data_IF_694903011788
#
_entry.id   IF_694903011788
#
_cell.length_a   1.000
_cell.length_b   1.000
_cell.length_c   1.000
_cell.angle_alpha   90.00
_cell.angle_beta   90.00
_cell.angle_gamma   90.00
#
_symmetry.space_group_name_H-M   'P 1'
#
loop_
_entity.id
_entity.type
_entity.pdbx_description
1 polymer ?
#
# COMPACT_ATOMS: atom_id res chain seq x y z
N UNK A 1 2.45 -1.98 30.25
CA UNK A 1 3.54 -3.02 30.45
C UNK A 1 4.98 -2.05 30.89
N UNK A 2 4.79 -2.37 32.18
CA UNK A 2 6.35 -2.06 32.98
C UNK A 2 7.25 -2.37 32.26
N UNK A 3 8.32 -1.57 31.36
CA UNK A 3 9.52 -1.71 30.70
C UNK A 3 10.88 -2.10 31.80
N UNK A 4 10.89 -3.46 31.59
CA UNK A 4 12.30 -4.26 32.34
C UNK A 4 13.34 -2.76 32.44
N UNK A 5 14.47 -3.56 33.15
CA UNK A 5 16.02 -2.71 32.86
C UNK A 5 16.60 -2.33 31.52
N UNK A 6 15.83 -3.01 30.62
CA UNK A 6 16.79 -2.75 29.27
C UNK A 6 15.91 -1.36 28.55
N UNK A 7 16.86 -1.34 26.95
CA UNK A 7 16.29 -0.08 26.35
C UNK A 7 15.64 0.05 25.20
N UNK A 8 14.88 0.45 24.67
CA UNK A 8 14.08 0.03 23.82
C UNK A 8 15.16 -0.39 22.35
N UNK A 9 14.28 -1.19 21.72
CA UNK A 9 15.08 -1.84 20.59
C UNK A 9 14.48 -0.79 19.92
N UNK A 10 15.68 -0.22 18.77
CA UNK A 10 15.47 0.46 17.44
C UNK A 10 15.86 0.12 16.33
N UNK A 11 15.05 0.21 15.29
CA UNK A 11 15.06 -0.25 13.75
C UNK A 11 16.47 0.86 13.41
N UNK A 12 17.56 0.56 13.34
CA UNK A 12 18.72 0.80 13.19
C UNK A 12 18.18 1.69 11.20
N UNK A 13 19.00 3.11 10.79
CA UNK A 13 19.16 3.66 9.60
C UNK A 13 18.05 3.64 9.94
N UNK A 14 16.68 4.30 10.31
CA UNK A 14 15.24 4.70 10.39
C UNK A 14 15.19 6.00 11.04
N UNK A 15 14.24 7.07 10.49
CA UNK A 15 13.74 8.47 11.43
C UNK A 15 12.26 8.21 11.19
N UNK A 16 11.86 8.80 12.24
CA UNK A 16 10.00 9.95 12.29
C UNK A 16 10.30 10.72 12.40
N UNK A 17 9.33 11.29 11.19
CA UNK A 17 8.79 12.61 11.17
C UNK A 17 7.69 13.33 11.08
N UNK A 18 7.44 14.06 12.00
CA UNK A 18 6.03 14.94 12.01
C UNK A 18 5.94 15.65 10.75
N UNK A 19 4.66 14.93 9.89
CA UNK A 19 4.14 15.59 8.75
C UNK A 19 2.75 15.67 8.86
N UNK A 20 2.07 16.91 9.50
CA UNK A 20 1.15 16.85 9.91
C UNK A 20 0.08 17.25 8.40
N UNK A 21 -1.05 17.28 8.33
CA UNK A 21 -1.85 18.03 6.98
C UNK A 21 -2.77 18.82 7.38
N UNK A 22 -2.07 20.19 6.79
CA UNK A 22 -2.78 21.49 7.22
C UNK A 22 -4.37 21.79 6.79
N UNK A 23 -4.76 20.99 5.79
CA UNK A 23 -5.93 21.06 5.13
C UNK A 23 -6.77 20.69 6.29
N UNK A 24 -6.70 18.90 6.96
CA UNK A 24 -7.43 18.09 8.13
C UNK A 24 -7.03 19.21 9.24
N UNK A 25 -6.08 19.11 9.60
CA UNK A 25 -5.20 19.71 11.03
C UNK A 25 -4.73 18.67 11.75
N UNK A 26 -5.18 17.47 11.26
CA UNK A 26 -4.51 16.53 11.62
C UNK A 26 -3.05 16.16 11.17
N UNK A 27 -2.37 15.91 12.64
CA UNK A 27 -0.92 15.35 12.96
C UNK A 27 -0.32 13.94 12.68
N UNK A 28 0.15 13.26 11.32
CA UNK A 28 0.53 12.15 10.89
C UNK A 28 2.18 12.07 10.85
N UNK A 29 2.78 11.09 11.30
CA UNK A 29 4.17 11.06 10.93
C UNK A 29 4.24 9.96 9.91
N UNK A 30 5.68 10.13 9.66
CA UNK A 30 6.23 9.61 8.17
C UNK A 30 7.00 8.83 8.85
N UNK A 31 7.69 7.57 8.52
CA UNK A 31 8.34 6.45 9.20
C UNK A 31 9.79 6.17 7.78
N UNK A 32 10.81 6.30 8.09
CA UNK A 32 11.89 6.72 6.67
C UNK A 32 12.74 5.48 6.96
N UNK A 33 12.87 4.53 6.46
CA UNK A 33 14.63 4.04 6.62
C UNK A 33 15.23 4.00 5.22
N UNK A 34 16.03 4.01 5.44
CA UNK A 34 17.19 4.45 4.67
C UNK A 34 18.08 3.24 4.15
N UNK A 35 18.14 2.89 2.20
CA UNK A 35 18.88 1.73 2.42
C UNK A 35 20.76 1.27 2.55
N UNK A 36 21.20 0.47 2.86
CA UNK A 36 22.65 0.17 3.56
C UNK A 36 23.52 1.20 2.75
N UNK A 37 23.70 1.07 1.16
CA UNK A 37 24.19 2.17 0.56
C UNK A 37 23.95 3.59 0.58
N UNK A 38 22.91 4.10 1.03
CA UNK A 38 22.45 5.71 0.88
C UNK A 38 23.51 6.08 1.24
N UNK A 39 24.68 6.48 2.60
CA UNK A 39 25.43 6.89 3.18
C UNK A 39 26.84 6.33 2.25
N UNK A 40 26.97 5.40 1.46
CA UNK A 40 28.29 5.17 0.75
C UNK A 40 28.31 5.78 -0.66
N UNK A 41 27.03 5.63 -1.08
CA UNK A 41 26.88 6.00 -2.33
C UNK A 41 25.99 7.38 -2.29
N UNK A 42 26.79 8.61 -2.30
CA UNK A 42 25.70 9.86 -2.61
C UNK A 42 25.14 10.68 -3.81
N UNK A 43 25.92 9.71 -5.01
CA UNK A 43 25.14 9.98 -6.34
C UNK A 43 24.06 9.51 -6.70
N UNK A 44 24.08 8.32 -5.79
CA UNK A 44 22.59 7.36 -6.17
C UNK A 44 21.93 8.01 -5.80
N UNK A 45 20.46 7.95 -6.56
CA UNK A 45 19.16 7.82 -6.42
C UNK A 45 18.10 6.55 -6.19
N UNK A 46 17.20 6.47 -5.40
CA UNK A 46 16.48 5.40 -4.98
C UNK A 46 15.30 5.27 -5.58
N UNK A 47 14.39 4.34 -5.78
CA UNK A 47 13.32 3.77 -5.48
C UNK A 47 12.70 4.23 -4.52
N UNK A 48 11.27 4.57 -4.17
CA UNK A 48 10.87 4.90 -3.23
C UNK A 48 9.87 4.03 -2.91
N UNK A 49 9.66 3.28 -1.74
CA UNK A 49 8.11 2.52 -1.71
C UNK A 49 7.70 3.24 -0.54
N UNK A 50 6.17 3.76 -0.66
CA UNK A 50 5.21 4.39 0.18
C UNK A 50 3.97 2.88 0.67
N UNK A 51 4.25 2.48 1.90
CA UNK A 51 3.21 2.02 2.72
C UNK A 51 2.54 2.62 3.70
N UNK A 52 0.84 1.86 3.14
CA UNK A 52 0.17 2.15 4.34
C UNK A 52 0.05 1.65 5.18
N UNK A 53 -0.36 1.91 6.37
CA UNK A 53 -0.20 0.59 8.05
C UNK A 53 0.81 0.73 8.56
N UNK A 54 1.87 1.93 8.59
CA UNK A 54 3.14 1.68 8.92
C UNK A 54 3.71 0.93 10.29
N UNK A 55 2.67 1.42 11.31
CA UNK A 55 2.67 0.49 12.58
C UNK A 55 3.27 -0.69 12.16
N UNK A 56 2.48 -1.91 11.22
CA UNK A 56 2.39 -2.72 11.40
C UNK A 56 3.35 -3.13 10.21
N UNK A 57 3.63 -2.76 8.71
CA UNK A 57 4.00 -3.14 7.58
C UNK A 57 6.02 -2.50 7.63
N UNK A 58 5.88 -1.67 8.10
CA UNK A 58 6.87 -0.64 8.29
C UNK A 58 8.22 -1.63 8.46
N UNK A 59 8.03 -2.34 9.83
CA UNK A 59 9.42 -3.08 10.60
C UNK A 59 9.57 -4.08 9.71
N UNK A 60 8.42 -5.00 9.67
CA UNK A 60 8.69 -6.55 8.43
C UNK A 60 9.13 -6.12 6.93
N UNK A 61 8.28 -4.90 6.33
CA UNK A 61 8.97 -4.51 4.91
C UNK A 61 10.88 -4.33 4.92
N UNK A 62 11.00 -3.45 6.14
CA UNK A 62 12.45 -2.83 6.20
C UNK A 62 13.31 -4.66 6.90
N UNK A 63 12.96 -5.50 7.66
CA UNK A 63 13.92 -6.19 7.77
C UNK A 63 13.70 -7.26 6.68
N UNK A 64 12.52 -7.99 5.67
CA UNK A 64 12.69 -8.59 4.62
C UNK A 64 13.47 -8.07 3.46
N UNK A 65 13.64 -6.88 3.27
CA UNK A 65 13.76 -6.00 1.87
C UNK A 65 15.77 -6.36 2.65
N UNK A 66 15.67 -6.01 3.49
CA UNK A 66 17.58 -5.87 4.08
C UNK A 66 17.56 -7.88 3.81
N UNK A 67 16.78 -8.84 4.23
CA UNK A 67 17.25 -9.92 4.34
C UNK A 67 17.05 -10.60 2.92
N UNK A 68 16.59 -10.13 1.82
CA UNK A 68 16.63 -10.73 0.59
C UNK A 68 18.14 -10.15 -0.39
N UNK A 69 18.13 -9.06 0.05
CA UNK A 69 20.19 -8.73 0.01
C UNK A 69 21.59 -8.91 1.23
N UNK A 70 20.99 -10.18 1.56
CA UNK A 70 22.26 -10.51 2.70
C UNK A 70 23.33 -11.44 1.77
N UNK A 71 22.77 -12.24 0.99
CA UNK A 71 23.84 -13.52 -0.14
C UNK A 71 24.15 -12.63 -1.42
N UNK A 72 23.69 -11.71 -1.42
CA UNK A 72 24.15 -10.57 -2.93
C UNK A 72 22.62 -9.89 -3.17
N UNK A 73 22.76 -8.86 -3.55
CA UNK A 73 21.67 -7.97 -4.46
C UNK A 73 20.45 -8.93 -5.03
N UNK A 74 19.48 -9.16 -4.97
CA UNK A 74 18.01 -9.91 -5.25
C UNK A 74 16.83 -8.73 -5.31
N UNK A 75 16.67 -7.70 -4.80
CA UNK A 75 16.17 -6.66 -5.64
C UNK A 75 16.65 -5.63 -5.20
N UNK A 76 16.71 -4.05 -6.15
CA UNK A 76 17.41 -3.03 -5.80
C UNK A 76 16.69 -2.45 -4.22
N UNK A 77 18.02 -2.03 -4.00
CA UNK A 77 17.81 -1.38 -2.67
C UNK A 77 16.89 0.24 -3.03
N UNK A 78 16.04 0.57 -1.97
CA UNK A 78 15.13 1.39 -2.00
C UNK A 78 14.91 2.40 -0.69
N UNK A 79 14.21 3.69 -0.89
CA UNK A 79 14.18 4.34 0.73
C UNK A 79 12.46 3.79 0.84
N UNK A 80 12.53 3.33 2.17
CA UNK A 80 10.69 2.82 2.87
C UNK A 80 10.54 4.49 3.35
N UNK A 81 9.15 4.39 3.06
CA UNK A 81 8.64 5.78 3.89
C UNK A 81 7.09 5.13 4.09
N UNK A 82 7.19 4.76 5.68
CA UNK A 82 5.75 4.66 6.18
C UNK A 82 4.93 5.62 6.69
N UNK A 83 3.83 5.32 6.41
CA UNK A 83 2.72 6.38 6.87
C UNK A 83 1.89 5.99 7.62
N UNK A 84 1.71 6.72 8.85
CA UNK A 84 1.66 6.34 10.28
C UNK A 84 -0.03 6.55 10.02
N UNK A 85 -0.80 6.18 11.39
CA UNK A 85 -2.00 7.10 11.57
C UNK A 85 -2.30 7.76 12.15
N UNK A 86 -3.14 8.87 12.20
CA UNK A 86 -3.64 10.20 12.88
C UNK A 86 -3.21 10.24 14.23
N UNK A 87 -2.46 11.03 14.46
CA UNK A 87 -1.81 10.95 15.94
C UNK A 87 -2.91 11.34 17.17
N UNK A 88 -2.93 10.09 18.13
CA UNK A 88 -3.85 10.73 19.38
C UNK A 88 -5.50 9.37 18.73
N UNK A 89 -5.03 8.59 17.45
CA UNK A 89 -6.47 8.16 16.74
C UNK A 89 -6.15 6.79 17.74
N UNK A 90 -7.29 5.82 17.70
CA UNK A 90 -7.11 4.56 16.99
C UNK A 90 -6.68 4.36 15.35
N UNK A 91 -5.64 2.77 15.39
CA UNK A 91 -5.58 2.79 13.81
C UNK A 91 -6.51 2.34 13.23
N UNK A 92 -7.48 1.67 13.37
CA UNK A 92 -8.81 1.45 13.02
C UNK A 92 -9.54 2.84 12.87
N UNK A 93 -10.18 3.50 12.97
CA UNK A 93 -10.45 4.72 13.12
C UNK A 93 -10.14 5.64 12.28
N UNK A 94 -8.86 5.58 12.49
CA UNK A 94 -7.78 6.56 10.87
C UNK A 94 -7.90 5.69 9.52
N UNK A 95 -7.87 4.40 9.22
CA UNK A 95 -7.50 4.01 8.07
C UNK A 95 -8.95 4.02 7.90
N UNK A 96 -9.72 3.74 8.68
CA UNK A 96 -11.32 3.37 8.11
C UNK A 96 -11.48 4.75 7.08
N UNK A 97 -11.73 6.01 7.89
CA UNK A 97 -11.96 7.13 7.30
C UNK A 97 -10.84 7.68 6.17
N UNK A 98 -9.48 6.87 6.31
CA UNK A 98 -8.44 7.76 5.52
C UNK A 98 -8.55 7.03 4.30
N UNK A 99 -8.40 5.56 4.04
CA UNK A 99 -8.51 5.04 3.15
C UNK A 99 -9.70 4.89 2.42
N UNK A 100 -10.72 4.92 2.71
CA UNK A 100 -12.02 4.47 2.34
C UNK A 100 -12.86 5.32 1.34
N UNK A 101 -13.03 5.42 0.06
CA UNK A 101 -13.51 6.08 -1.14
C UNK A 101 -15.19 6.99 -0.94
N UNK A 102 -16.08 6.23 -0.06
CA UNK A 102 -16.93 6.80 0.40
C UNK A 102 -17.57 6.72 1.55
N UNK A 103 -18.87 7.23 2.24
CA UNK A 103 -18.89 7.10 3.55
C UNK A 103 -19.76 6.25 3.43
N UNK A 104 -20.02 4.88 2.56
CA UNK A 104 -21.05 4.11 2.82
C UNK A 104 -20.41 2.60 3.22
N UNK A 105 -19.82 2.86 4.38
CA UNK A 105 -19.07 1.75 5.04
C UNK A 105 -19.83 0.31 5.34
N UNK A 106 -19.67 -1.04 5.68
CA UNK A 106 -19.93 -1.96 5.82
C UNK A 106 -21.07 -1.47 6.82
N UNK A 107 -21.93 -2.18 7.04
CA UNK A 107 -23.05 -2.64 8.22
C UNK A 107 -23.16 -2.70 9.31
N UNK A 108 -22.21 -3.67 9.44
CA UNK A 108 -21.29 -3.33 10.47
C UNK A 108 -20.74 -3.08 11.47
N UNK A 109 -19.87 -1.67 10.78
CA UNK A 109 -18.94 -1.02 11.39
C UNK A 109 -20.26 0.25 12.43
N UNK A 110 -19.15 0.63 13.32
CA UNK A 110 -20.06 1.34 14.53
C UNK A 110 -20.93 2.40 14.20
N UNK A 111 -21.98 3.14 14.81
CA UNK A 111 -22.55 4.26 13.50
C UNK A 111 -21.81 5.35 13.75
N UNK A 112 -20.82 5.38 14.88
CA UNK A 112 -20.41 6.71 14.40
C UNK A 112 -18.81 6.56 13.69
N UNK A 113 -19.09 5.50 12.99
CA UNK A 113 -17.83 5.22 12.22
C UNK A 113 -17.18 6.23 11.16
N UNK A 114 -16.40 7.10 11.04
CA UNK A 114 -16.27 7.67 9.84
C UNK A 114 -15.48 7.45 8.67
N UNK A 115 -16.17 7.09 7.55
CA UNK A 115 -15.30 6.61 6.27
C UNK A 115 -15.39 8.00 5.20
N UNK A 116 -14.79 7.63 4.11
CA UNK A 116 -15.28 8.25 2.63
C UNK A 116 -13.62 9.81 3.02
N UNK A 117 -13.03 9.65 3.07
CA UNK A 117 -12.08 10.69 3.28
C UNK A 117 -10.59 10.48 2.35
N UNK A 118 -10.81 8.93 1.83
CA UNK A 118 -9.49 8.80 0.81
C UNK A 118 -9.15 9.87 -0.34
N UNK A 119 -9.60 10.77 -0.42
CA UNK A 119 -9.47 11.84 -1.63
C UNK A 119 -9.09 12.80 -1.03
N UNK A 120 -9.18 13.08 0.47
CA UNK A 120 -8.46 14.07 1.34
C UNK A 120 -7.01 13.50 1.65
N UNK A 121 -7.27 12.40 2.01
CA UNK A 121 -5.40 11.62 2.20
C UNK A 121 -4.75 11.80 1.39
N UNK A 122 -5.33 11.60 0.04
CA UNK A 122 -4.44 11.27 -1.22
C UNK A 122 -4.06 12.82 -1.67
N UNK A 123 -4.85 13.58 -1.47
CA UNK A 123 -4.24 15.04 -1.19
C UNK A 123 -3.23 15.16 -0.57
N UNK A 124 -3.42 14.91 0.70
CA UNK A 124 -2.41 15.08 1.76
C UNK A 124 -0.77 14.61 1.63
N UNK A 125 -1.25 12.95 0.77
CA UNK A 125 0.22 12.57 0.37
C UNK A 125 0.57 13.10 -1.21
N UNK A 126 -0.14 13.53 -1.83
CA UNK A 126 0.47 14.20 -3.15
C UNK A 126 1.39 15.79 -2.37
N UNK A 127 0.05 16.37 -1.81
CA UNK A 127 0.47 18.33 -1.33
C UNK A 127 1.85 17.93 -0.30
N UNK A 128 2.04 17.29 0.55
CA UNK A 128 2.58 17.05 1.63
C UNK A 128 3.73 15.71 1.85
N UNK A 129 3.08 14.91 1.74
CA UNK A 129 4.08 13.61 2.12
C UNK A 129 5.12 13.32 0.77
N UNK A 130 4.59 13.58 -0.50
CA UNK A 130 5.76 13.28 -1.68
C UNK A 130 6.37 14.33 -1.62
N UNK A 131 6.33 15.46 -1.29
CA UNK A 131 6.91 16.71 -1.39
C UNK A 131 8.22 16.64 -0.04
N UNK A 132 7.79 16.15 0.98
CA UNK A 132 8.66 16.24 2.03
C UNK A 132 9.91 15.25 2.05
N UNK A 133 9.99 13.95 1.25
CA UNK A 133 10.43 13.04 0.96
C UNK A 133 11.39 13.08 -0.17
N UNK A 134 10.65 14.42 -1.14
CA UNK A 134 11.63 14.34 -2.71
C UNK A 134 12.31 15.54 -2.37
N UNK A 135 12.33 16.03 -1.29
CA UNK A 135 13.05 17.54 -0.92
C UNK A 135 14.47 17.07 0.15
N UNK A 136 13.62 16.01 1.19
CA UNK A 136 14.88 15.81 2.06
C UNK A 136 15.64 14.15 1.27
N UNK A 137 15.32 13.26 0.66
CA UNK A 137 16.07 12.54 0.18
C UNK A 137 16.51 12.46 -1.34
N UNK A 138 17.47 11.79 -1.70
CA UNK A 138 17.78 11.18 -3.44
C UNK A 138 16.86 10.04 -3.64
N UNK A 139 15.65 10.96 -3.88
CA UNK A 139 14.76 9.92 -4.58
C UNK A 139 14.61 9.75 -6.11
N UNK A 140 14.56 8.85 -6.60
CA UNK A 140 14.27 8.75 -7.72
C UNK A 140 12.98 8.91 -8.56
N UNK A 141 11.90 9.67 -9.28
CA UNK A 141 11.49 10.30 -9.72
C UNK A 141 10.50 9.28 -10.40
N UNK A 142 11.01 8.48 -11.25
CA UNK A 142 10.53 7.66 -12.26
C UNK A 142 10.34 6.20 -11.35
N UNK A 143 10.28 6.27 -10.08
CA UNK A 143 10.03 4.86 -9.48
C UNK A 143 9.76 5.19 -8.17
N UNK A 144 9.15 5.50 -8.14
CA UNK A 144 7.39 5.77 -6.72
C UNK A 144 6.58 4.74 -6.67
N UNK A 145 7.09 4.09 -5.51
CA UNK A 145 6.08 2.80 -5.82
C UNK A 145 4.86 2.68 -4.33
N UNK A 146 3.83 2.34 -4.33
CA UNK A 146 2.62 2.64 -3.12
C UNK A 146 2.13 1.31 -3.02
N UNK A 147 2.20 0.51 -1.91
CA UNK A 147 1.85 -0.48 -1.11
C UNK A 147 0.25 -0.50 0.02
N UNK A 148 -0.61 -0.74 -0.56
CA UNK A 148 -1.58 -0.71 0.76
C UNK A 148 -1.90 -2.36 0.84
N UNK A 149 -2.21 -2.91 1.97
CA UNK A 149 -3.36 -4.00 1.98
C UNK A 149 -4.46 -4.22 2.47
N UNK A 150 -5.25 -4.33 2.40
CA UNK A 150 -6.89 -4.67 2.65
C UNK A 150 -7.40 -2.81 2.14
N UNK A 151 -8.00 -2.34 3.48
CA UNK A 151 -8.16 -0.97 2.78
C UNK A 151 -6.92 0.01 2.53
N UNK A 152 -6.10 -0.41 2.82
CA UNK A 152 -4.79 0.50 2.16
C UNK A 152 -5.02 0.21 0.52
N UNK A 153 -4.93 -0.75 0.15
CA UNK A 153 -5.41 -1.53 -1.57
C UNK A 153 -6.23 -0.58 -1.67
N UNK A 154 -7.35 -0.26 -1.27
CA UNK A 154 -8.66 0.22 -1.27
C UNK A 154 -8.62 1.88 -1.69
N UNK A 155 -7.30 2.35 -1.44
CA UNK A 155 -6.74 3.85 -1.00
C UNK A 155 -5.95 3.70 -2.68
N UNK A 156 -4.93 2.68 -2.51
CA UNK A 156 -3.76 2.44 -3.72
C UNK A 156 -5.24 2.09 -5.13
N UNK A 157 -6.01 1.44 -4.80
CA UNK A 157 -7.12 1.82 -6.21
C UNK A 157 -7.86 2.84 -6.53
N UNK A 158 -8.16 3.87 -5.25
CA UNK A 158 -8.76 5.00 -5.05
C UNK A 158 -7.69 6.02 -6.38
N UNK A 159 -6.01 5.40 -5.65
CA UNK A 159 -5.23 6.44 -6.29
C UNK A 159 -4.63 6.16 -7.41
N UNK A 160 -4.87 4.87 -8.32
CA UNK A 160 -4.27 4.61 -9.49
C UNK A 160 -5.57 4.69 -10.58
N UNK A 161 -6.60 4.97 -10.06
CA UNK A 161 -7.78 5.15 -11.18
C UNK A 161 -8.38 6.44 -10.93
N UNK A 162 -7.94 7.55 -10.05
CA UNK A 162 -8.41 9.07 -9.83
C UNK A 162 -6.94 9.85 -10.23
N UNK A 163 -5.75 9.19 -9.83
CA UNK A 163 -4.53 10.43 -10.39
C UNK A 163 -3.08 9.39 -10.56
N UNK A 164 -3.63 8.66 -11.47
CA UNK A 164 -2.32 7.82 -11.78
C UNK A 164 -1.18 8.02 -11.84
N UNK A 165 -1.12 9.12 -12.54
CA UNK A 165 1.04 9.58 -12.55
C UNK A 165 1.64 9.92 -10.94
N UNK A 166 0.40 9.94 -9.73
CA UNK A 166 1.01 10.33 -8.65
C UNK A 166 1.75 9.32 -8.15
N UNK A 167 1.96 7.84 -8.60
CA UNK A 167 2.96 6.85 -8.25
C UNK A 167 3.16 5.82 -9.68
N UNK A 168 4.13 5.49 -9.99
CA UNK A 168 4.33 4.36 -11.30
C UNK A 168 4.02 3.03 -11.09
N UNK A 169 4.40 2.58 -10.02
CA UNK A 169 4.15 1.20 -9.84
C UNK A 169 2.97 1.05 -7.73
N UNK A 170 2.77 -0.22 -8.00
CA UNK A 170 1.55 -0.20 -7.05
C UNK A 170 1.80 -1.89 -6.75
N UNK A 171 2.19 -2.06 -5.34
CA UNK A 171 1.33 -3.44 -4.95
C UNK A 171 0.13 -3.76 -4.05
N UNK A 172 -1.00 -3.90 -4.90
CA UNK A 172 -2.00 -4.05 -4.47
C UNK A 172 -2.66 -5.41 -3.51
N UNK A 173 -2.44 -5.32 -1.95
CA UNK A 173 -2.40 -6.76 -0.95
C UNK A 173 -4.27 -6.79 -1.28
N UNK A 174 -4.91 -7.76 -1.36
CA UNK A 174 -6.12 -7.83 -1.03
C UNK A 174 -6.93 -7.00 -0.82
N UNK A 175 -6.91 -6.24 -2.16
CA UNK A 175 -7.96 -4.93 -1.69
C UNK A 175 -9.23 -5.57 -1.29
N UNK A 176 -9.61 -4.60 -0.29
CA UNK A 176 -11.09 -4.85 0.03
C UNK A 176 -12.31 -4.01 -1.34
N UNK A 177 -12.11 -4.38 -2.54
CA UNK A 177 -12.84 -4.17 -3.58
C UNK A 177 -14.54 -4.71 -3.72
N UNK A 178 -14.95 -5.36 -2.49
CA UNK A 178 -15.95 -5.72 -2.11
C UNK A 178 -17.08 -4.17 -1.89
N UNK A 179 -15.86 -3.05 -1.00
CA UNK A 179 -16.64 -2.16 -0.76
C UNK A 179 -17.40 -1.26 -1.39
N UNK A 180 -18.82 -0.79 -0.78
CA UNK A 180 -19.39 -0.05 -1.17
C UNK A 180 -20.05 -0.11 -2.44
N UNK A 181 -20.67 -1.81 -2.47
CA UNK A 181 -21.03 -2.24 -3.89
C UNK A 181 -19.84 -2.23 -5.21
N UNK A 182 -18.88 -2.49 -4.34
CA UNK A 182 -17.89 -2.85 -5.59
C UNK A 182 -17.50 -1.03 -6.20
N UNK A 183 -17.24 -0.26 -5.36
CA UNK A 183 -17.02 0.94 -5.80
C UNK A 183 -15.09 1.24 -6.64
N UNK A 184 -14.01 0.70 -6.39
CA UNK A 184 -13.66 0.75 -7.23
C UNK A 184 -13.15 -0.16 -8.50
N UNK A 185 -14.26 -1.24 -8.25
CA UNK A 185 -14.33 -1.71 -9.69
C UNK A 185 -15.54 -0.77 -10.74
N UNK A 186 -16.48 0.04 -10.15
CA UNK A 186 -16.85 1.17 -10.69
C UNK A 186 -15.70 2.45 -11.48
N UNK A 187 -14.69 2.70 -10.30
CA UNK A 187 -13.96 3.73 -10.45
C UNK A 187 -13.09 3.37 -11.65
N UNK A 188 -12.67 2.28 -11.79
CA UNK A 188 -12.34 1.35 -13.18
C UNK A 188 -12.55 1.85 -14.17
N UNK A 189 -13.73 1.28 -14.39
CA UNK A 189 -14.95 1.20 -15.45
C UNK A 189 -15.09 2.57 -15.91
N UNK A 190 -15.33 3.95 -15.10
CA UNK A 190 -14.93 5.15 -15.47
C UNK A 190 -13.77 6.04 -15.99
N UNK A 191 -12.71 5.28 -15.20
CA UNK A 191 -11.34 5.67 -15.70
C UNK A 191 -11.14 5.12 -16.93
N UNK A 192 -11.35 4.10 -17.68
CA UNK A 192 -11.37 3.30 -18.77
C UNK A 192 -12.75 3.88 -19.85
N UNK A 193 -13.64 4.59 -19.81
CA UNK A 193 -14.18 5.71 -20.43
C UNK A 193 -13.40 6.70 -20.86
N UNK A 194 -12.71 7.48 -20.51
CA UNK A 194 -11.70 8.61 -20.35
C UNK A 194 -10.22 8.48 -20.82
N UNK A 195 -10.12 7.15 -20.88
CA UNK A 195 -8.39 6.73 -20.84
C UNK A 195 -8.15 6.08 -22.09
N UNK A 196 -7.34 6.13 -22.66
CA UNK A 196 -6.74 4.61 -23.85
C UNK A 196 -5.41 3.98 -23.60
N UNK A 197 -4.59 4.31 -22.12
CA UNK A 197 -3.48 4.08 -21.65
C UNK A 197 -3.64 4.41 -19.75
N UNK A 198 -2.94 3.40 -19.42
CA UNK A 198 -2.64 3.27 -18.09
C UNK A 198 -1.35 3.16 -17.68
N UNK A 199 -0.31 3.87 -17.59
CA UNK A 199 0.92 3.87 -17.07
C UNK A 199 1.45 3.67 -15.93
N UNK A 200 1.44 1.93 -15.44
CA UNK A 200 1.46 2.03 -13.76
C UNK A 200 2.33 0.57 -14.33
N UNK A 201 2.94 -0.16 -13.42
CA UNK A 201 3.48 -1.62 -12.99
C UNK A 201 2.78 -2.06 -11.40
N UNK A 202 2.08 -2.84 -11.83
CA UNK A 202 1.03 -3.23 -10.81
C UNK A 202 1.64 -5.32 -10.27
N UNK A 203 1.66 -5.17 -9.34
CA UNK A 203 1.94 -6.55 -8.65
C UNK A 203 -0.12 -7.01 -7.77
N UNK A 204 -0.83 -7.53 -8.19
CA UNK A 204 -2.21 -7.76 -7.39
C UNK A 204 -1.69 -9.10 -6.45
N UNK A 205 -2.30 -9.12 -5.25
CA UNK A 205 -2.27 -10.83 -4.99
C UNK A 205 -3.55 -10.27 -3.93
N UNK A 206 -3.87 -12.11 -3.75
CA UNK A 206 -5.24 -11.96 -2.55
C UNK A 206 -4.47 -13.50 -1.83
N UNK A 207 -4.94 -13.81 -0.92
CA UNK A 207 -4.71 -15.38 -0.47
C UNK A 207 -5.97 -16.13 -0.90
N UNK A 208 -5.29 -17.52 -0.92
CA UNK A 208 -6.61 -18.77 -1.36
C UNK A 208 -7.82 -18.64 -0.11
N UNK A 209 -7.65 -18.77 1.10
CA UNK A 209 -8.34 -18.68 2.24
C UNK A 209 -9.62 -17.18 2.02
N UNK A 210 -9.06 -16.00 1.09
CA UNK A 210 -10.03 -15.32 1.42
C UNK A 210 -11.05 -15.59 0.23
N UNK A 211 -10.85 -16.40 -0.38
CA UNK A 211 -12.52 -17.37 -1.43
C UNK A 211 -13.61 -17.10 -0.25
N UNK A 212 -14.99 -17.11 -0.92
CA UNK A 212 -15.84 -17.36 -0.12
C UNK A 212 -16.41 -18.92 -0.12
N UNK A 213 -16.40 -19.55 0.88
CA UNK A 213 -16.81 -21.05 1.04
C UNK A 213 -17.25 -20.59 3.18
N UNK A 214 -18.46 -20.62 2.79
CA UNK A 214 -19.79 -21.02 3.25
C UNK A 214 -19.72 -22.22 4.31
N UNK A 215 -19.37 -22.46 5.18
CA UNK A 215 -19.11 -23.55 6.19
C UNK A 215 -17.77 -24.08 6.29
N UNK A 216 -16.62 -23.60 5.57
CA UNK A 216 -15.08 -23.93 5.74
C UNK A 216 -14.99 -23.14 6.65
N UNK A 217 -14.20 -22.97 7.82
CA UNK A 217 -14.12 -21.73 8.92
C UNK A 217 -12.28 -21.19 8.35
N UNK A 218 -11.91 -22.09 7.59
CA UNK A 218 -10.78 -21.40 7.02
C UNK A 218 -10.79 -20.59 5.56
N UNK A 219 -11.43 -20.20 5.14
CA UNK A 219 -12.33 -19.79 4.02
C UNK A 219 -12.86 -18.47 4.57
N UNK A 220 -13.43 -17.26 3.54
CA UNK A 220 -14.32 -16.08 3.46
C UNK A 220 -15.79 -16.42 3.86
N UNK A 221 -15.78 -16.16 4.80
CA UNK A 221 -17.98 -16.40 5.20
C UNK A 221 -18.77 -15.36 4.88
N UNK A 222 -17.99 -14.48 4.40
CA UNK A 222 -19.17 -12.93 3.50
C UNK A 222 -18.73 -12.42 2.44
N UNK A 223 -17.15 -12.74 2.15
CA UNK A 223 -17.19 -11.93 0.49
C UNK A 223 -16.60 -12.67 0.00
N UNK A 224 -16.31 -12.27 -1.24
CA UNK A 224 -15.24 -13.53 -1.97
C UNK A 224 -14.48 -12.15 -2.58
N UNK A 225 -13.43 -12.18 -2.17
CA UNK A 225 -12.08 -11.49 -2.12
C UNK A 225 -10.88 -11.94 -3.40
N UNK A 226 -11.45 -12.99 -3.72
CA UNK A 226 -10.42 -13.76 -4.80
C UNK A 226 -11.31 -13.51 -5.93
N UNK A 227 -12.72 -13.84 -5.76
CA UNK A 227 -13.49 -13.37 -7.13
C UNK A 227 -13.60 -11.83 -7.65
N UNK A 228 -13.41 -11.41 -6.60
CA UNK A 228 -13.31 -9.49 -6.44
C UNK A 228 -11.83 -9.10 -7.22
N UNK A 229 -10.78 -10.02 -6.60
CA UNK A 229 -9.15 -9.70 -7.51
C UNK A 229 -9.81 -10.02 -8.76
N UNK A 230 -9.68 -11.16 -8.91
CA UNK A 230 -9.89 -11.93 -10.52
C UNK A 230 -10.82 -11.00 -11.66
N UNK A 231 -12.10 -10.33 -10.85
CA UNK A 231 -12.68 -9.34 -11.71
C UNK A 231 -11.99 -8.23 -12.02
N UNK A 232 -11.21 -7.60 -10.93
CA UNK A 232 -10.17 -5.98 -11.37
C UNK A 232 -9.16 -6.81 -12.40
N UNK A 233 -8.38 -8.19 -12.08
CA UNK A 233 -7.55 -8.57 -13.24
C UNK A 233 -7.70 -8.48 -14.71
N UNK A 234 -8.77 -9.28 -14.69
CA UNK A 234 -10.05 -9.08 -15.91
C UNK A 234 -10.04 -7.61 -16.63
N UNK A 235 -10.85 -7.04 -15.84
CA UNK A 235 -11.03 -5.69 -16.26
C UNK A 235 -9.86 -4.86 -16.91
N UNK A 236 -8.36 -4.76 -16.03
CA UNK A 236 -7.42 -4.26 -16.37
C UNK A 236 -6.86 -5.03 -17.34
N UNK A 237 -6.58 -6.28 -17.89
CA UNK A 237 -6.34 -7.09 -19.08
C UNK A 237 -7.01 -7.09 -20.32
N UNK A 238 -8.50 -6.48 -20.51
CA UNK A 238 -9.43 -6.26 -21.43
C UNK A 238 -9.47 -5.05 -21.87
N UNK A 239 -8.81 -4.04 -21.13
CA UNK A 239 -8.32 -2.67 -21.95
C UNK A 239 -7.46 -2.62 -22.35
N UNK A 240 -6.51 -3.32 -22.61
CA UNK A 240 -5.56 -3.58 -23.86
C UNK A 240 -4.41 -2.20 -23.76
N UNK A 241 -4.54 -1.59 -22.23
CA UNK A 241 -3.47 -0.42 -22.16
C UNK A 241 -2.12 -0.81 -22.44
N UNK A 242 -1.34 -0.15 -23.72
CA UNK A 242 0.05 -0.27 -23.96
C UNK A 242 0.67 -0.06 -22.73
N UNK A 243 0.64 0.97 -22.11
CA UNK A 243 1.58 0.77 -20.93
C UNK A 243 1.34 0.36 -19.77
N UNK A 244 0.55 -0.41 -19.28
CA UNK A 244 0.37 -1.26 -17.85
C UNK A 244 1.07 -2.44 -18.23
N UNK A 245 1.38 -2.92 -17.03
CA UNK A 245 2.41 -4.04 -16.34
C UNK A 245 1.54 -4.48 -15.59
N UNK A 246 0.91 -5.93 -15.13
CA UNK A 246 0.42 -6.59 -14.32
C UNK A 246 0.59 -7.77 -14.06
N UNK A 247 1.25 -8.43 -13.20
CA UNK A 247 1.41 -9.39 -11.84
C UNK A 247 0.20 -9.32 -11.83
N UNK A 248 -0.36 -10.68 -11.21
CA UNK A 248 -1.44 -11.15 -10.53
C UNK A 248 -1.55 -12.38 -10.26
N UNK A 249 -1.39 -12.67 -8.37
CA UNK A 249 -1.32 -14.03 -8.22
C UNK A 249 -2.51 -13.98 -7.06
N UNK A 250 -3.01 -15.38 -6.60
CA UNK A 250 -3.56 -16.21 -5.78
C UNK A 250 -2.88 -16.83 -4.97
N UNK A 251 -2.34 -16.25 -3.80
CA UNK A 251 -1.40 -17.02 -2.84
C UNK A 251 -1.67 -18.42 -2.50
N UNK A 252 -1.39 -19.77 -2.37
CA UNK A 252 -2.12 -20.48 -1.61
C UNK A 252 -1.77 -20.60 -0.12
N UNK A 253 -2.51 -21.41 0.59
CA UNK A 253 -2.33 -21.61 1.66
C UNK A 253 -2.26 -20.24 3.09
N UNK A 254 -2.74 -19.19 2.30
CA UNK A 254 -3.11 -17.49 3.10
C UNK A 254 -4.16 -17.22 3.19
N UNK A 255 -4.23 -16.34 4.41
CA UNK A 255 -5.47 -16.06 4.80
C UNK A 255 -5.34 -14.27 4.68
N UNK A 256 -6.32 -13.84 4.91
CA UNK A 256 -6.10 -11.86 5.20
C UNK A 256 -5.19 -11.84 5.85
N UNK A 257 -4.77 -12.23 6.82
CA UNK A 257 -3.47 -11.91 7.98
C UNK A 257 -2.67 -11.93 7.56
N UNK A 258 -2.31 -13.74 6.99
CA UNK A 258 -1.04 -14.20 6.58
C UNK A 258 -0.60 -14.01 5.22
N UNK A 259 -1.14 -13.48 3.98
CA UNK A 259 -1.34 -12.53 2.87
C UNK A 259 0.31 -11.97 2.67
N UNK A 260 -0.31 -11.07 3.51
CA UNK A 260 0.82 -9.71 3.08
C UNK A 260 1.97 -9.73 3.42
N UNK A 261 2.58 -10.71 4.53
CA UNK A 261 4.44 -10.80 4.60
C UNK A 261 4.78 -11.20 3.30
N UNK A 262 4.35 -12.31 2.38
CA UNK A 262 4.40 -13.12 1.11
C UNK A 262 4.42 -11.89 0.21
N UNK A 263 3.49 -11.76 0.04
CA UNK A 263 2.46 -10.53 -1.27
C UNK A 263 3.32 -9.94 -1.04
N UNK A 264 4.06 -9.32 -0.31
CA UNK A 264 5.01 -7.54 -0.57
C UNK A 264 6.41 -8.34 -0.62
N UNK A 265 7.13 -8.90 -0.16
CA UNK A 265 7.98 -10.19 -0.79
C UNK A 265 8.23 -10.28 -2.20
N UNK A 266 7.08 -11.14 -2.95
CA UNK A 266 6.72 -11.32 -4.02
C UNK A 266 6.75 -10.10 -4.80
N UNK A 267 6.07 -8.90 -4.37
CA UNK A 267 5.63 -7.53 -5.48
C UNK A 267 6.84 -6.96 -5.47
N UNK A 268 7.96 -6.79 -3.95
CA UNK A 268 9.20 -6.02 -4.12
C UNK A 268 10.26 -6.86 -5.16
N UNK A 269 10.43 -8.37 -5.27
CA UNK A 269 10.90 -9.34 -6.23
C UNK A 269 10.52 -8.28 -7.42
N UNK A 270 9.03 -8.26 -8.15
CA UNK A 270 8.36 -8.17 -8.87
C UNK A 270 9.10 -6.45 -9.80
N UNK A 271 8.64 -5.85 -8.73
CA UNK A 271 8.87 -4.40 -9.14
C UNK A 271 10.18 -3.99 -8.95
N UNK A 272 11.42 -4.54 -8.27
CA UNK A 272 12.54 -3.96 -7.96
C UNK A 272 13.12 -4.87 -8.24
N UNK A 273 13.51 -5.76 -9.80
CA UNK A 273 14.27 -6.83 -9.89
C UNK A 273 15.80 -5.63 -10.35
N UNK A 274 17.30 -6.54 -9.87
CA UNK A 274 18.26 -5.99 -10.02
C UNK A 274 18.46 -5.94 -11.42
N UNK A 275 19.16 -4.36 -11.52
CA UNK A 275 19.26 -3.76 -12.82
C UNK A 275 21.04 -4.44 -13.24
#
# INVERSE_FOLDING_TARGET
VQPGEGRPYEIADSEVWDVPDPVSGRGYQVFVALPPSYAKSPQRRYPVLYVTDADYAFPIIRQLARRLNVEGPRIEEFILVGLSYAKGEDGGVSRQRDYTPTPNGPSTAPANAVHGQARAYQDYLRDQVKPFVTERYRTDPANAIFYGHSYGALLATQILFTEPGLFNSYILGSPSLWYDKRHALKLEARYAKQHQDLAANIYLYVGEYEALRKGDKRYNQTVDMVADNLALEKALQTRRYPSLKLKSEVLNNEDHLTVAPRGFMQGLTYLLPVR
#
